data_IF_293129698143
#
_entry.id   IF_293129698143
#
_cell.length_a   1.000
_cell.length_b   1.000
_cell.length_c   1.000
_cell.angle_alpha   90.00
_cell.angle_beta   90.00
_cell.angle_gamma   90.00
#
_symmetry.space_group_name_H-M   'P 1'
#
loop_
_entity.id
_entity.type
_entity.pdbx_description
1 polymer ?
#
# COMPACT_ATOMS: atom_id res chain seq x y z
N UNK A 1 -4.78 -11.07 -46.62
CA UNK A 1 -3.91 -11.03 -45.66
C UNK A 1 -4.69 -9.62 -44.54
N UNK A 2 -5.10 -8.79 -45.12
CA UNK A 2 -5.74 -7.30 -44.32
C UNK A 2 -6.48 -8.19 -42.91
N UNK A 3 -7.14 -9.19 -42.93
CA UNK A 3 -8.37 -10.34 -42.14
C UNK A 3 -7.57 -10.51 -41.33
N UNK A 4 -6.45 -11.41 -41.67
CA UNK A 4 -5.32 -11.91 -40.64
C UNK A 4 -4.62 -11.16 -39.64
N UNK A 5 -4.03 -9.53 -40.48
CA UNK A 5 -3.26 -8.75 -39.57
C UNK A 5 -4.04 -8.30 -38.68
N UNK A 6 -5.36 -8.23 -38.70
CA UNK A 6 -6.61 -7.33 -38.20
C UNK A 6 -6.63 -8.31 -36.48
N UNK A 7 -7.68 -9.97 -36.97
CA UNK A 7 -7.16 -10.66 -35.87
C UNK A 7 -5.81 -10.91 -34.94
N UNK A 8 -4.92 -11.09 -35.79
CA UNK A 8 -3.37 -10.62 -35.12
C UNK A 8 -3.13 -9.50 -34.11
N UNK A 9 -3.57 -8.03 -34.66
CA UNK A 9 -4.08 -7.04 -34.08
C UNK A 9 -5.05 -7.06 -32.35
N UNK A 10 -5.74 -7.60 -32.62
CA UNK A 10 -6.43 -8.00 -31.84
C UNK A 10 -6.61 -8.81 -30.86
N UNK A 11 -5.33 -10.00 -31.18
CA UNK A 11 -5.31 -10.89 -29.77
C UNK A 11 -4.08 -10.10 -28.52
N UNK A 12 -3.71 -9.04 -29.43
CA UNK A 12 -2.50 -8.56 -28.53
C UNK A 12 -2.89 -7.79 -27.86
N UNK A 13 -4.50 -6.93 -28.24
CA UNK A 13 -5.03 -6.40 -27.38
C UNK A 13 -5.96 -6.93 -26.08
N UNK A 14 -5.47 -8.28 -26.01
CA UNK A 14 -6.21 -8.96 -25.19
C UNK A 14 -5.20 -9.92 -24.16
N UNK A 15 -3.68 -9.23 -24.00
CA UNK A 15 -2.58 -9.26 -23.73
C UNK A 15 -2.45 -7.99 -22.51
N UNK A 16 -3.88 -7.57 -22.30
CA UNK A 16 -3.38 -6.58 -21.12
C UNK A 16 -2.61 -6.86 -19.67
N UNK A 17 -1.53 -6.32 -19.37
CA UNK A 17 -1.53 -7.18 -17.92
C UNK A 17 -2.41 -6.55 -17.44
N UNK A 18 -2.50 -8.00 -16.26
CA UNK A 18 -3.89 -8.02 -15.11
C UNK A 18 -3.40 -6.95 -14.13
N UNK A 19 -4.13 -5.66 -14.11
CA UNK A 19 -3.53 -4.38 -13.53
C UNK A 19 -3.81 -5.20 -12.12
N UNK A 20 -2.43 -6.01 -11.15
CA UNK A 20 -2.65 -6.07 -9.78
C UNK A 20 -2.66 -4.96 -9.09
N UNK A 21 -4.10 -4.91 -8.38
CA UNK A 21 -3.82 -3.85 -7.27
C UNK A 21 -2.70 -3.79 -6.59
N UNK A 22 -2.08 -2.17 -6.97
CA UNK A 22 -0.91 -1.82 -6.55
C UNK A 22 -0.58 -2.18 -5.15
N UNK A 23 -0.13 -2.87 -4.89
CA UNK A 23 0.34 -3.62 -3.50
C UNK A 23 1.50 -2.76 -3.10
N UNK A 24 0.87 -1.54 -1.86
CA UNK A 24 2.26 -0.80 -1.66
C UNK A 24 2.77 -1.68 0.07
N UNK A 25 4.06 -1.54 -0.08
CA UNK A 25 4.93 -2.30 1.25
C UNK A 25 5.89 -0.79 1.58
N UNK A 26 6.38 -1.36 2.44
CA UNK A 26 7.76 -0.44 3.42
C UNK A 26 8.92 -0.15 1.97
N UNK A 27 8.86 -0.39 1.15
CA UNK A 27 10.10 -0.46 0.02
C UNK A 27 9.14 0.89 -1.03
N UNK A 28 7.92 0.74 -1.06
CA UNK A 28 7.68 1.63 -2.39
C UNK A 28 6.64 2.79 -2.07
N UNK A 29 6.29 2.66 -0.42
CA UNK A 29 5.83 4.32 0.02
C UNK A 29 6.29 5.23 0.08
N UNK A 30 7.28 5.46 0.53
CA UNK A 30 7.96 7.55 0.26
C UNK A 30 9.47 6.45 -0.34
N UNK A 31 9.88 7.28 -1.24
CA UNK A 31 10.96 7.13 -2.36
C UNK A 31 12.32 8.06 -1.14
N UNK A 32 12.16 8.61 -0.21
CA UNK A 32 13.11 8.91 0.56
C UNK A 32 12.91 8.69 2.21
N UNK A 33 12.59 7.65 2.33
CA UNK A 33 12.05 6.56 3.57
C UNK A 33 12.31 5.31 3.36
N UNK A 34 14.03 4.90 3.89
CA UNK A 34 14.22 3.78 3.97
C UNK A 34 13.40 2.53 4.43
N UNK A 35 13.35 1.33 3.94
CA UNK A 35 12.51 0.39 4.61
C UNK A 35 12.94 -0.03 6.04
N UNK A 36 14.27 0.14 6.16
CA UNK A 36 15.37 0.21 7.11
C UNK A 36 15.19 0.81 8.18
N UNK A 37 14.39 2.18 7.98
CA UNK A 37 13.92 3.00 9.23
C UNK A 37 12.79 2.75 10.53
N UNK A 38 13.59 3.43 11.71
CA UNK A 38 12.93 2.34 12.57
C UNK A 38 11.31 2.70 13.31
N UNK A 39 10.69 3.53 12.83
CA UNK A 39 9.02 4.04 12.46
C UNK A 39 8.47 3.68 11.56
N UNK A 40 9.20 2.88 10.81
CA UNK A 40 8.75 2.18 9.01
C UNK A 40 7.24 2.01 9.70
N UNK A 41 7.00 1.27 10.47
CA UNK A 41 5.74 0.77 10.63
C UNK A 41 4.64 1.77 11.18
N UNK A 42 5.09 2.59 11.69
CA UNK A 42 3.97 3.69 12.02
C UNK A 42 3.67 4.77 11.33
N UNK A 43 4.47 4.87 10.28
CA UNK A 43 4.71 5.62 8.79
C UNK A 43 3.55 4.44 8.15
N UNK A 44 3.86 3.67 7.71
CA UNK A 44 3.17 2.35 6.71
C UNK A 44 1.63 2.91 7.64
N UNK A 45 1.24 2.77 8.84
CA UNK A 45 -0.07 2.45 9.70
C UNK A 45 -0.87 3.89 9.31
N UNK A 46 -0.17 5.22 9.94
CA UNK A 46 -0.80 6.47 9.34
C UNK A 46 -0.85 7.11 8.18
N UNK A 47 -0.22 6.33 7.25
CA UNK A 47 -0.92 6.30 5.84
C UNK A 47 -1.83 5.66 5.32
N UNK A 48 -1.94 4.05 6.05
CA UNK A 48 -3.26 3.41 5.51
C UNK A 48 -4.41 4.00 5.93
N UNK A 49 -4.13 4.69 7.16
CA UNK A 49 -5.24 5.67 7.50
C UNK A 49 -5.57 6.90 7.72
N UNK A 50 -4.99 7.38 6.41
CA UNK A 50 -5.34 8.83 6.03
C UNK A 50 -4.82 10.05 6.52
N UNK A 51 -4.19 9.93 8.22
CA UNK A 51 -3.38 10.62 8.56
C UNK A 51 -1.87 11.18 8.33
N UNK A 52 -1.83 10.24 7.55
CA UNK A 52 -0.36 10.75 6.57
C UNK A 52 -0.58 10.57 4.85
N UNK A 53 0.30 11.48 4.21
CA UNK A 53 -0.57 11.30 2.70
C UNK A 53 0.77 11.99 1.93
N UNK A 54 0.69 12.23 0.42
CA UNK A 54 1.69 12.91 -0.35
C UNK A 54 1.56 14.20 -0.02
N UNK A 55 2.21 15.32 -0.57
CA UNK A 55 2.24 16.66 -1.09
C UNK A 55 2.09 17.02 -2.62
N UNK A 56 1.28 15.81 -3.07
CA UNK A 56 0.57 15.90 -4.64
C UNK A 56 1.64 16.11 -5.47
N UNK A 57 3.28 16.47 -4.97
CA UNK A 57 3.76 16.48 -6.37
C UNK A 57 5.02 15.29 -6.51
N UNK A 58 5.75 14.96 -4.90
CA UNK A 58 6.81 14.18 -5.42
C UNK A 58 6.25 12.56 -3.94
N UNK A 59 6.11 11.90 -4.10
CA UNK A 59 6.38 10.83 -3.30
C UNK A 59 7.42 10.68 -2.24
N UNK A 60 7.63 11.90 -1.70
CA UNK A 60 8.36 11.92 -0.64
C UNK A 60 7.85 12.60 1.01
N UNK A 61 8.32 12.07 1.63
CA UNK A 61 8.01 12.90 3.25
C UNK A 61 8.25 13.60 3.35
N UNK A 62 9.77 13.91 3.72
CA UNK A 62 10.85 14.51 4.38
C UNK A 62 10.44 14.64 5.42
N UNK A 63 11.36 13.42 6.54
CA UNK A 63 10.77 13.60 7.85
C UNK A 63 11.40 14.62 9.01
N UNK A 64 12.60 14.93 8.69
CA UNK A 64 13.49 16.10 9.17
C UNK A 64 12.78 17.61 9.02
N UNK A 65 12.20 17.95 7.61
CA UNK A 65 11.48 19.38 7.99
C UNK A 65 10.10 19.23 8.67
N UNK A 66 10.04 20.41 9.30
CA UNK A 66 8.81 21.00 9.85
C UNK A 66 7.89 20.52 9.03
N UNK A 67 6.41 20.00 9.59
CA UNK A 67 5.26 19.81 8.90
C UNK A 67 4.66 21.48 8.96
N UNK A 68 4.22 21.49 7.74
CA UNK A 68 3.50 22.77 7.14
C UNK A 68 2.15 22.43 7.51
N UNK A 69 1.69 23.66 7.88
CA UNK A 69 0.14 24.28 8.44
C UNK A 69 -0.88 23.16 6.88
N UNK A 70 -0.44 23.56 5.79
CA UNK A 70 -0.89 23.14 4.69
C UNK A 70 -1.43 22.10 4.10
N UNK A 71 0.29 21.02 4.57
CA UNK A 71 0.39 19.66 4.08
C UNK A 71 -0.40 18.84 5.27
N UNK A 72 -0.21 19.84 6.56
CA UNK A 72 -1.42 18.63 7.59
C UNK A 72 -2.82 18.94 7.26
N UNK A 73 -3.33 20.19 6.61
CA UNK A 73 -4.72 20.68 6.49
C UNK A 73 -5.36 19.97 5.36
N UNK A 74 -4.49 19.46 4.19
CA UNK A 74 -4.68 18.44 3.23
C UNK A 74 -4.95 16.93 3.77
N UNK A 75 -3.95 17.09 4.75
CA UNK A 75 -4.01 15.50 5.20
C UNK A 75 -5.66 15.01 6.28
N UNK A 76 -5.71 15.87 7.74
CA UNK A 76 -6.88 16.33 7.76
C UNK A 76 -7.67 16.68 7.30
N UNK A 77 -8.30 17.40 5.89
CA UNK A 77 -9.41 16.99 5.02
C UNK A 77 -9.70 15.95 4.72
N UNK A 78 -8.83 15.18 4.07
CA UNK A 78 -8.75 13.96 3.51
C UNK A 78 -9.40 12.81 4.16
N UNK A 79 -8.88 12.50 5.79
CA UNK A 79 -8.64 11.58 6.51
C UNK A 79 -11.05 11.93 6.88
N UNK A 80 -10.97 13.38 7.21
CA UNK A 80 -12.50 13.57 7.35
C UNK A 80 -13.34 13.63 6.27
N UNK A 81 -13.07 13.35 5.09
CA UNK A 81 -13.89 13.10 3.71
C UNK A 81 -14.37 14.21 2.92
N UNK A 82 -13.96 14.98 3.50
CA UNK A 82 -13.62 16.57 2.89
C UNK A 82 -13.57 16.93 1.54
N UNK A 83 -14.72 17.95 0.92
CA UNK A 83 -14.81 17.72 -0.61
C UNK A 83 -13.30 18.78 -1.35
N UNK A 84 -12.79 17.91 -2.06
CA UNK A 84 -11.46 17.89 -2.54
C UNK A 84 -10.59 17.22 -3.12
N UNK A 85 -10.13 17.46 -4.70
CA UNK A 85 -9.13 16.12 -5.10
C UNK A 85 -7.85 16.65 -4.67
N UNK A 86 -7.40 17.99 -4.64
CA UNK A 86 -5.97 18.42 -4.18
C UNK A 86 -6.23 18.87 -3.36
N UNK A 87 -4.30 19.09 -3.08
CA UNK A 87 -3.87 19.15 -1.68
C UNK A 87 -4.66 20.84 -1.43
N UNK A 88 -4.31 21.69 -2.29
CA UNK A 88 -5.03 22.97 -2.31
C UNK A 88 -6.70 22.89 -1.97
N UNK A 89 -7.36 22.12 -2.21
CA UNK A 89 -8.80 22.22 -2.19
C UNK A 89 -9.33 21.59 -0.41
N UNK A 90 -8.20 20.51 -0.39
CA UNK A 90 -8.01 19.77 1.24
C UNK A 90 -7.96 21.00 2.37
N UNK A 91 -6.69 21.32 1.70
CA UNK A 91 -6.46 22.20 2.92
C UNK A 91 -7.23 23.59 2.92
N UNK A 92 -7.78 23.84 1.98
CA UNK A 92 -9.03 25.23 2.14
C UNK A 92 -10.44 24.43 3.04
N UNK A 93 -10.84 23.16 2.54
CA UNK A 93 -11.92 22.76 3.37
C UNK A 93 -11.46 22.65 4.79
N UNK A 94 -10.42 22.08 5.13
CA UNK A 94 -10.12 21.73 6.33
C UNK A 94 -10.01 23.26 7.04
N UNK A 95 -9.43 24.64 6.72
CA UNK A 95 -9.44 25.82 7.24
C UNK A 95 -11.14 26.13 7.22
N UNK A 96 -12.09 25.74 6.55
CA UNK A 96 -12.94 26.45 6.23
C UNK A 96 -13.78 25.62 7.58
N UNK A 97 -13.98 24.14 7.55
CA UNK A 97 -14.03 24.00 8.70
C UNK A 97 -13.49 24.29 10.56
N UNK A 98 -12.38 25.12 10.12
CA UNK A 98 -11.24 25.41 11.47
C UNK A 98 -10.74 24.73 12.38
N UNK A 99 -10.77 23.75 11.39
CA UNK A 99 -8.99 22.85 11.98
C UNK A 99 -7.72 23.63 12.23
N UNK A 100 -7.76 24.48 11.66
CA UNK A 100 -6.65 25.10 11.38
C UNK A 100 -6.94 26.64 11.11
N UNK A 101 -6.07 27.52 11.99
CA UNK A 101 -6.35 29.19 11.52
C UNK A 101 -5.87 29.65 10.04
N UNK A 102 -4.77 29.16 9.88
CA UNK A 102 -4.26 29.86 8.56
C UNK A 102 -3.53 28.42 7.89
N UNK A 103 -2.80 28.80 6.93
CA UNK A 103 -2.30 27.81 5.74
C UNK A 103 -1.29 28.10 5.58
N UNK A 104 -0.74 29.36 6.49
CA UNK A 104 0.88 30.11 5.91
C UNK A 104 1.84 29.31 7.43
N UNK A 105 2.65 28.85 7.28
CA UNK A 105 3.50 28.72 8.29
C UNK A 105 3.93 27.23 8.76
N UNK A 106 4.32 26.76 9.97
CA UNK A 106 4.40 25.21 10.45
C UNK A 106 3.58 25.22 11.59
N UNK A 107 3.49 23.74 11.73
CA UNK A 107 1.95 23.52 12.51
C UNK A 107 2.75 23.15 14.08
N UNK A 108 1.07 23.48 14.47
CA UNK A 108 1.82 23.38 16.26
C UNK A 108 1.11 22.67 16.86
N UNK A 109 1.76 21.28 17.97
CA UNK A 109 0.73 20.92 18.51
C UNK A 109 -0.86 20.92 19.71
N UNK A 110 -0.90 22.36 19.38
CA UNK A 110 -2.31 22.66 20.03
C UNK A 110 -3.17 22.93 18.34
N UNK A 111 -2.49 22.95 17.31
CA UNK A 111 -3.36 23.18 16.15
C UNK A 111 -3.77 21.01 15.57
N UNK A 112 -2.85 20.59 16.14
CA UNK A 112 -3.20 18.61 16.00
C UNK A 112 -4.30 18.76 17.28
N UNK A 113 -3.75 18.65 18.13
CA UNK A 113 -4.91 18.49 19.54
C UNK A 113 -6.60 19.21 19.36
N UNK A 114 -6.44 20.77 18.22
CA UNK A 114 -7.70 20.77 17.92
C UNK A 114 -8.20 20.02 16.85
N UNK A 115 -7.68 19.99 16.04
CA UNK A 115 -8.41 19.27 14.75
C UNK A 115 -8.33 17.49 14.94
N UNK A 116 -7.48 17.20 15.31
CA UNK A 116 -7.79 15.66 15.81
C UNK A 116 -8.25 14.85 17.17
N UNK A 117 -7.78 15.86 18.46
CA UNK A 117 -8.01 15.65 19.56
C UNK A 117 -9.33 16.07 20.59
N UNK A 118 -9.97 17.40 19.40
CA UNK A 118 -11.04 17.92 20.28
C UNK A 118 -10.60 18.58 21.23
N UNK A 119 -9.22 19.16 21.74
CA UNK A 119 -8.90 19.54 23.10
C UNK A 119 -8.73 18.77 24.06
N UNK A 120 -8.96 17.22 23.84
CA UNK A 120 -8.59 16.19 24.96
C UNK A 120 -7.39 16.19 25.77
N UNK A 121 -6.62 16.58 24.63
CA UNK A 121 -4.93 16.61 25.48
C UNK A 121 -4.42 17.32 26.26
N UNK A 122 -3.66 16.78 27.53
CA UNK A 122 -2.64 17.83 27.62
C UNK A 122 -1.24 17.78 27.31
N UNK A 123 -0.87 19.23 27.03
CA UNK A 123 0.05 19.30 26.02
C UNK A 123 1.07 20.36 26.74
N UNK A 124 2.08 19.44 26.57
CA UNK A 124 3.31 20.94 27.61
C UNK A 124 3.91 21.81 26.94
N UNK A 125 4.00 22.18 25.63
CA UNK A 125 4.25 22.77 24.55
C UNK A 125 3.70 23.13 23.50
N UNK A 126 2.40 23.54 23.66
CA UNK A 126 1.59 23.53 22.33
C UNK A 126 1.89 24.62 21.85
N UNK A 127 2.38 25.80 22.18
CA UNK A 127 2.41 26.77 20.54
C UNK A 127 4.25 25.61 20.02
N UNK A 128 4.47 24.80 20.10
CA UNK A 128 5.76 24.39 19.78
C UNK A 128 5.50 24.14 18.58
N UNK A 129 6.33 24.44 17.50
CA UNK A 129 6.35 23.71 15.89
C UNK A 129 7.06 22.11 15.98
N UNK A 130 6.62 21.09 15.11
CA UNK A 130 7.35 20.25 14.93
C UNK A 130 7.52 20.02 13.31
N UNK A 131 8.43 18.70 13.69
CA UNK A 131 8.88 18.14 12.21
C UNK A 131 7.62 16.72 11.84
N UNK A 132 7.74 16.08 10.67
CA UNK A 132 6.76 15.17 10.52
C UNK A 132 7.36 14.20 11.23
N UNK A 133 8.60 13.74 11.36
CA UNK A 133 8.51 12.56 12.08
C UNK A 133 8.43 12.58 13.78
N UNK A 134 8.37 14.00 13.98
CA UNK A 134 7.77 14.56 15.75
C UNK A 134 6.32 14.35 15.46
N UNK A 135 5.67 14.43 14.26
CA UNK A 135 4.02 14.71 13.91
C UNK A 135 4.10 13.00 13.83
N UNK A 136 4.67 12.14 13.56
CA UNK A 136 4.29 10.43 13.56
C UNK A 136 4.14 9.82 14.78
N UNK A 137 5.60 10.53 15.06
CA UNK A 137 5.34 9.62 16.68
C UNK A 137 4.64 10.26 17.76
N UNK A 138 4.39 11.69 17.56
CA UNK A 138 2.83 12.28 18.32
C UNK A 138 1.57 11.19 18.11
N UNK A 139 1.44 11.20 16.82
CA UNK A 139 0.21 10.43 16.52
C UNK A 139 0.22 8.92 16.58
N UNK A 140 0.64 8.27 16.69
CA UNK A 140 1.46 6.85 17.18
C UNK A 140 1.10 6.72 18.78
N UNK A 141 1.66 7.25 19.57
CA UNK A 141 1.58 7.86 21.10
C UNK A 141 0.38 7.49 21.43
N UNK A 142 -0.38 9.05 20.49
CA UNK A 142 -1.87 9.49 21.05
C UNK A 142 -3.18 8.42 20.09
N UNK A 143 -3.09 7.36 19.03
CA UNK A 143 -3.89 6.74 18.22
C UNK A 143 -4.89 6.08 18.76
N UNK A 144 -4.92 5.31 19.87
CA UNK A 144 -6.03 4.63 20.84
C UNK A 144 -6.31 5.32 22.30
N UNK A 145 -5.86 6.91 22.07
CA UNK A 145 -6.39 7.25 23.30
C UNK A 145 -7.95 7.74 22.90
N UNK A 146 -8.69 7.22 24.03
CA UNK A 146 -9.96 7.68 24.24
C UNK A 146 -10.53 8.94 24.28
N UNK A 147 -11.02 9.51 23.17
CA UNK A 147 -11.61 10.97 23.09
C UNK A 147 -13.28 11.16 23.50
N UNK A 148 -13.57 10.14 24.39
CA UNK A 148 -15.10 10.29 24.53
C UNK A 148 -16.13 9.13 23.82
N UNK A 149 -15.38 8.26 24.02
CA UNK A 149 -16.19 6.94 22.82
C UNK A 149 -15.08 6.32 21.25
N UNK A 150 -14.31 7.27 20.95
CA UNK A 150 -13.66 7.51 19.85
C UNK A 150 -12.56 7.40 19.90
N UNK A 151 -11.54 6.44 19.41
CA UNK A 151 -9.88 6.72 19.01
C UNK A 151 -9.76 7.48 17.63
N UNK A 152 -8.65 7.90 17.39
CA UNK A 152 -8.07 8.19 16.22
C UNK A 152 -9.12 7.02 15.28
N UNK A 153 -8.52 6.10 15.27
CA UNK A 153 -8.30 4.90 14.45
C UNK A 153 -10.01 4.77 14.21
N UNK A 154 -10.50 5.23 14.69
CA UNK A 154 -12.46 5.00 14.92
C UNK A 154 -13.02 5.70 14.33
N UNK A 155 -12.15 7.27 14.58
CA UNK A 155 -13.09 8.50 13.90
C UNK A 155 -12.58 8.67 12.05
N UNK A 156 -11.90 8.03 12.40
CA UNK A 156 -10.92 7.97 10.35
C UNK A 156 -11.56 6.53 10.06
N UNK A 157 -13.08 6.20 10.55
CA UNK A 157 -13.67 4.98 9.83
C UNK A 157 -12.66 3.76 9.70
N UNK A 158 -11.67 3.21 10.74
CA UNK A 158 -11.44 2.25 10.90
C UNK A 158 -11.12 1.42 12.02
N UNK A 159 -11.04 0.06 12.21
CA UNK A 159 -11.09 -0.74 13.33
C UNK A 159 -9.48 -1.58 13.43
N UNK A 160 -9.31 -1.93 14.60
CA UNK A 160 -8.25 -3.11 14.46
C UNK A 160 -9.14 -4.71 13.68
N UNK A 161 -8.31 -5.45 13.37
CA UNK A 161 -8.92 -6.51 12.57
C UNK A 161 -8.14 -7.68 13.10
N UNK A 162 -8.16 -8.84 12.46
CA UNK A 162 -7.70 -10.25 13.41
C UNK A 162 -6.76 -10.15 13.97
N UNK A 163 -5.83 -10.72 14.40
CA UNK A 163 -4.51 -11.33 14.37
C UNK A 163 -4.35 -12.70 14.94
N UNK A 164 -3.24 -13.24 14.24
CA UNK A 164 -3.26 -15.13 14.34
C UNK A 164 -2.21 -15.47 13.43
N UNK A 165 -2.10 -16.60 13.34
CA UNK A 165 -1.53 -17.55 11.90
C UNK A 165 -2.47 -17.72 10.57
N UNK A 166 -1.74 -17.28 9.20
CA UNK A 166 -2.41 -17.23 8.41
C UNK A 166 -2.55 -18.95 7.59
N UNK A 167 -3.44 -19.31 8.28
CA UNK A 167 -4.05 -20.78 7.60
C UNK A 167 -4.20 -21.12 5.99
N UNK A 168 -4.51 -19.91 5.88
CA UNK A 168 -4.45 -19.85 3.57
C UNK A 168 -4.46 -18.71 3.04
N UNK A 169 -4.29 -18.39 2.00
CA UNK A 169 -5.07 -17.17 1.01
C UNK A 169 -5.50 -17.42 -0.01
N UNK A 170 -6.88 -16.40 -0.37
CA UNK A 170 -7.74 -16.87 -1.41
C UNK A 170 -6.85 -15.81 -2.53
N UNK A 171 -6.76 -16.36 -3.67
CA UNK A 171 -5.98 -15.36 -4.60
C UNK A 171 -6.90 -15.09 -5.97
N UNK A 172 -7.26 -14.53 -6.69
CA UNK A 172 -8.19 -14.72 -7.90
C UNK A 172 -8.31 -13.05 -8.18
N UNK A 173 -9.52 -12.76 -8.38
CA UNK A 173 -10.16 -11.12 -8.73
C UNK A 173 -9.79 -10.51 -7.22
N UNK A 174 -9.77 -10.66 -6.53
CA UNK A 174 -9.04 -10.25 -4.60
C UNK A 174 -8.79 -10.72 -4.12
N UNK A 175 -7.82 -10.21 -3.29
CA UNK A 175 -7.17 -10.86 -2.35
C UNK A 175 -7.48 -11.09 -1.04
N UNK A 176 -7.38 -12.41 -0.51
CA UNK A 176 -8.19 -12.56 1.19
C UNK A 176 -6.92 -13.40 1.91
N UNK A 177 -6.85 -12.95 3.39
CA UNK A 177 -6.21 -14.23 4.58
C UNK A 177 -7.40 -15.04 4.53
N UNK A 178 -6.67 -15.96 5.39
CA UNK A 178 -7.84 -16.92 6.06
C UNK A 178 -7.16 -17.26 7.45
N UNK A 179 -7.96 -16.79 9.00
CA UNK A 179 -7.26 -16.94 10.32
C UNK A 179 -8.81 -17.63 10.77
N UNK A 180 -8.19 -18.31 11.76
CA UNK A 180 -9.53 -19.33 12.29
C UNK A 180 -10.71 -19.82 11.46
N UNK A 181 -10.55 -20.22 9.94
CA UNK A 181 -11.24 -20.73 9.17
C UNK A 181 -12.19 -20.05 8.77
N UNK A 182 -11.99 -18.58 8.79
CA UNK A 182 -12.59 -17.06 8.38
C UNK A 182 -11.95 -16.09 7.23
N UNK A 183 -12.30 -15.98 6.15
CA UNK A 183 -12.13 -15.36 4.92
C UNK A 183 -12.19 -13.75 5.13
N UNK A 184 -10.29 -12.80 4.83
CA UNK A 184 -10.74 -11.31 5.43
C UNK A 184 -10.33 -10.78 4.33
N UNK A 185 -10.90 -10.13 3.58
CA UNK A 185 -10.47 -9.67 1.99
C UNK A 185 -9.94 -8.20 2.15
N UNK A 186 -8.88 -8.67 1.93
CA UNK A 186 -7.81 -7.27 1.51
C UNK A 186 -8.93 -6.06 0.82
N UNK A 187 -8.63 -4.84 1.20
CA UNK A 187 -8.68 -3.68 0.52
C UNK A 187 -8.29 -3.50 -0.90
N UNK A 188 -8.67 -2.63 -1.94
CA UNK A 188 -8.11 -2.74 -3.31
C UNK A 188 -6.59 -2.20 -3.28
N UNK A 189 -6.15 -1.15 -2.30
CA UNK A 189 -5.04 -0.67 -2.01
C UNK A 189 -4.59 -1.19 -0.62
N UNK A 190 -4.18 -2.35 -0.55
CA UNK A 190 -3.78 -2.69 1.30
C UNK A 190 -2.32 -2.07 1.11
N UNK A 191 -2.04 -2.26 2.44
CA UNK A 191 -1.10 -2.17 2.50
C UNK A 191 -0.55 -3.01 3.62
N UNK A 192 0.90 -3.39 3.19
CA UNK A 192 1.46 -4.33 3.75
C UNK A 192 2.98 -4.67 4.32
N UNK A 193 2.92 -5.00 5.63
CA UNK A 193 4.00 -4.78 6.01
C UNK A 193 4.53 -6.14 6.12
N UNK A 194 5.24 -7.00 5.66
CA UNK A 194 5.95 -8.14 5.22
C UNK A 194 7.18 -8.04 4.73
N UNK A 195 7.83 -9.39 4.34
CA UNK A 195 9.06 -9.41 3.65
C UNK A 195 8.80 -9.64 2.29
N UNK A 196 7.73 -10.58 1.74
CA UNK A 196 6.85 -10.38 0.56
C UNK A 196 5.48 -10.15 0.58
N UNK A 197 5.33 -9.54 -0.78
CA UNK A 197 4.25 -9.15 -1.15
C UNK A 197 3.42 -10.25 -1.38
N UNK A 198 3.66 -11.18 -2.38
CA UNK A 198 3.19 -12.44 -2.95
C UNK A 198 2.67 -13.14 -1.29
N UNK A 199 1.11 -12.97 -2.01
CA UNK A 199 0.17 -13.87 -0.81
C UNK A 199 0.14 -15.26 -0.51
N UNK A 200 0.75 -16.16 -1.29
CA UNK A 200 1.02 -17.74 -1.42
C UNK A 200 2.23 -17.43 -0.33
N UNK A 201 2.97 -16.18 0.32
CA UNK A 201 4.32 -16.35 1.12
C UNK A 201 3.70 -16.26 3.13
N UNK A 202 2.40 -15.48 2.50
CA UNK A 202 2.33 -15.50 3.96
C UNK A 202 1.48 -16.36 4.94
N UNK A 203 1.36 -18.15 4.08
CA UNK A 203 0.57 -18.81 4.83
C UNK A 203 1.82 -19.55 5.72
N UNK A 204 1.38 -20.05 7.06
CA UNK A 204 1.58 -20.19 8.10
C UNK A 204 2.65 -19.07 8.73
N UNK A 205 2.66 -17.74 8.46
CA UNK A 205 2.92 -16.59 9.40
C UNK A 205 1.79 -16.20 10.31
N UNK A 206 2.79 -15.21 11.17
CA UNK A 206 1.75 -14.60 12.01
C UNK A 206 1.49 -12.96 11.65
N UNK A 207 0.52 -13.06 11.76
CA UNK A 207 -0.30 -11.73 11.38
C UNK A 207 -0.63 -10.91 13.07
N UNK A 208 0.34 -9.89 13.21
CA UNK A 208 0.05 -9.11 14.96
C UNK A 208 -0.73 -8.17 14.67
N UNK A 209 -0.62 -7.37 13.72
CA UNK A 209 -1.74 -6.43 13.43
C UNK A 209 -1.99 -6.21 12.42
N UNK A 210 -3.21 -6.18 12.09
CA UNK A 210 -4.33 -5.62 10.72
C UNK A 210 -5.54 -4.58 11.33
N UNK A 211 -5.76 -3.73 10.23
CA UNK A 211 -6.57 -2.79 10.25
C UNK A 211 -7.75 -2.74 9.17
N UNK A 212 -9.02 -2.68 9.25
CA UNK A 212 -10.31 -2.99 8.59
C UNK A 212 -10.64 -1.59 8.09
N UNK A 213 -10.90 -1.10 7.12
CA UNK A 213 -11.78 -0.04 6.96
C UNK A 213 -13.73 -0.54 7.53
N UNK A 214 -14.53 0.09 8.05
CA UNK A 214 -15.70 0.18 8.37
C UNK A 214 -16.25 0.58 7.23
N UNK A 215 -17.29 -0.16 7.11
CA UNK A 215 -18.43 -0.24 6.03
C UNK A 215 -18.93 1.03 6.10
N UNK A 216 -18.42 2.31 5.70
CA UNK A 216 -18.73 3.33 5.40
C UNK A 216 -18.55 3.91 3.69
N UNK A 217 -18.91 5.02 3.36
CA UNK A 217 -18.84 5.34 2.08
C UNK A 217 -17.09 6.47 2.55
N UNK A 218 -16.37 5.89 2.42
CA UNK A 218 -14.83 6.93 2.51
C UNK A 218 -13.82 5.99 1.92
N UNK A 219 -13.81 6.43 0.59
CA UNK A 219 -13.06 5.55 -0.76
C UNK A 219 -11.53 6.62 -0.28
N UNK A 220 -10.59 6.20 0.45
CA UNK A 220 -9.36 6.77 0.47
C UNK A 220 -8.75 6.55 -1.10
N UNK A 221 -9.00 6.83 -2.17
CA UNK A 221 -8.34 6.91 -3.18
C UNK A 221 -7.83 8.31 -3.81
N UNK A 222 -6.61 8.56 -3.51
CA UNK A 222 -6.10 9.64 -4.24
C UNK A 222 -4.71 8.88 -4.28
N UNK A 223 -4.63 7.94 -5.65
CA UNK A 223 -3.73 7.69 -6.40
C UNK A 223 -4.48 7.63 -7.79
N UNK A 224 -4.91 8.68 -8.51
CA UNK A 224 -4.54 8.62 -9.89
C UNK A 224 -3.96 9.79 -10.45
N UNK A 225 -3.05 10.23 -10.68
CA UNK A 225 -2.33 11.74 -11.26
C UNK A 225 -2.29 11.34 -12.77
N UNK A 226 -3.47 11.15 -13.57
CA UNK A 226 -3.97 11.62 -14.82
C UNK A 226 -4.49 12.59 -15.02
N UNK A 227 -2.89 13.37 -15.81
CA UNK A 227 -3.06 14.38 -17.08
C UNK A 227 -4.22 14.35 -18.04
N UNK A 228 -4.61 14.57 -17.96
CA UNK A 228 -6.13 14.54 -19.55
C UNK A 228 -7.10 15.44 -19.21
N UNK A 229 -6.72 16.74 -20.47
CA UNK A 229 -7.58 17.53 -20.73
C UNK A 229 -8.80 16.64 -21.48
N UNK A 230 -10.03 16.59 -21.62
CA UNK A 230 -11.07 16.28 -22.90
C UNK A 230 -12.36 17.16 -22.27
N UNK A 231 -13.10 18.12 -23.39
CA UNK A 231 -13.91 18.35 -23.01
C UNK A 231 -15.48 17.54 -23.49
N UNK A 232 -16.09 18.03 -22.29
CA UNK A 232 -18.01 17.08 -22.70
C UNK A 232 -18.38 16.25 -24.19
N UNK A 233 -18.71 15.13 -23.52
CA UNK A 233 -19.75 14.51 -24.30
C UNK A 233 -20.38 13.22 -23.67
N UNK A 234 -21.83 13.30 -23.75
CA UNK A 234 -22.78 12.35 -23.33
C UNK A 234 -22.52 10.56 -24.22
N UNK A 235 -22.29 9.74 -23.19
CA UNK A 235 -22.10 8.68 -24.23
C UNK A 235 -22.52 7.26 -22.87
N UNK A 236 -23.96 6.88 -22.87
CA UNK A 236 -24.20 5.77 -22.23
C UNK A 236 -23.42 4.44 -22.78
N UNK A 237 -22.44 3.72 -21.54
CA UNK A 237 -21.75 2.60 -21.70
C UNK A 237 -22.05 2.22 -20.42
N UNK A 238 -22.58 0.83 -20.67
CA UNK A 238 -22.45 -0.30 -19.59
C UNK A 238 -20.97 -0.15 -19.03
N UNK A 239 -20.75 0.22 -18.04
CA UNK A 239 -19.73 0.05 -17.29
C UNK A 239 -20.34 -1.83 -16.54
N UNK A 240 -19.13 -2.70 -16.33
CA UNK A 240 -19.64 -3.88 -15.75
C UNK A 240 -18.93 -3.31 -13.95
N UNK A 241 -20.03 -2.86 -13.38
CA UNK A 241 -19.90 -2.58 -12.23
C UNK A 241 -20.08 -3.73 -11.41
N UNK A 242 -18.54 -4.04 -10.77
CA UNK A 242 -18.59 -5.28 -9.52
C UNK A 242 -19.36 -4.79 -8.63
N UNK A 243 -20.57 -5.41 -7.92
CA UNK A 243 -21.13 -4.99 -7.13
C UNK A 243 -19.85 -4.57 -5.73
N UNK A 244 -19.78 -3.39 -5.55
CA UNK A 244 -19.24 -3.41 -3.90
C UNK A 244 -19.70 -4.14 -3.09
N UNK A 245 -18.92 -4.66 -2.44
CA UNK A 245 -19.90 -5.66 -1.12
C UNK A 245 -19.32 -4.65 -0.32
N UNK A 246 -20.91 -4.02 0.58
CA UNK A 246 -20.35 -3.66 1.49
C UNK A 246 -19.56 -3.89 2.90
N UNK A 247 -18.80 -4.90 2.64
CA UNK A 247 -18.24 -5.49 3.72
C UNK A 247 -16.86 -5.14 4.09
N UNK A 248 -16.42 -5.04 5.14
CA UNK A 248 -15.07 -4.03 5.85
C UNK A 248 -14.18 -5.12 5.35
N UNK A 249 -12.80 -4.50 4.68
CA UNK A 249 -11.86 -5.08 3.95
C UNK A 249 -10.64 -4.49 4.59
N UNK A 250 -9.39 -5.32 5.13
CA UNK A 250 -8.32 -4.57 5.79
C UNK A 250 -7.40 -3.95 4.45
N UNK A 251 -7.46 -3.25 5.52
CA UNK A 251 -6.63 -1.97 5.18
C UNK A 251 -5.06 -1.58 5.39
N UNK A 252 -4.50 -2.37 6.03
CA UNK A 252 -3.16 -2.33 6.78
C UNK A 252 -2.82 -4.11 7.54
N UNK A 253 -1.95 -4.53 7.19
CA UNK A 253 -1.22 -5.42 7.72
C UNK A 253 -0.23 -6.02 8.12
N UNK A 254 0.58 -6.39 9.19
CA UNK A 254 1.72 -6.45 9.69
C UNK A 254 1.99 -7.67 9.94
N UNK A 255 3.10 -8.85 9.58
CA UNK A 255 3.29 -9.84 9.61
C UNK A 255 4.62 -9.76 10.56
N UNK A 256 4.67 -10.36 11.53
CA UNK A 256 5.79 -11.03 12.34
C UNK A 256 6.83 -11.42 11.69
N UNK A 257 8.41 -10.00 12.03
CA UNK A 257 9.76 -10.48 11.80
C UNK A 257 10.29 -11.36 12.15
N UNK A 258 9.62 -12.10 13.23
CA UNK A 258 10.39 -13.76 13.91
C UNK A 258 9.44 -14.85 13.05
N UNK A 259 10.13 -15.41 12.49
CA UNK A 259 9.50 -16.73 11.77
C UNK A 259 8.89 -17.78 12.98
N UNK A 260 7.90 -18.04 12.83
CA UNK A 260 7.54 -19.02 13.87
C UNK A 260 8.20 -20.14 13.36
N UNK A 261 9.40 -20.93 13.76
CA UNK A 261 9.94 -22.25 13.39
C UNK A 261 8.72 -23.03 13.69
N UNK A 262 8.23 -23.79 12.78
CA UNK A 262 7.10 -25.10 12.87
C UNK A 262 7.77 -25.64 13.41
N UNK A 263 7.90 -26.10 14.81
CA UNK A 263 8.22 -27.00 15.81
C UNK A 263 7.85 -28.79 15.27
N UNK A 264 8.67 -29.08 13.83
CA UNK A 264 8.74 -30.15 13.62
C UNK A 264 9.78 -30.86 14.29
N UNK A 265 9.22 -31.61 15.84
CA UNK A 265 9.66 -32.28 16.46
C UNK A 265 9.87 -33.51 16.37
N UNK A 266 10.28 -34.48 14.83
CA UNK A 266 10.63 -35.47 15.15
C UNK A 266 11.89 -35.75 15.85
N UNK A 267 11.81 -36.16 16.96
CA UNK A 267 12.56 -36.94 17.94
C UNK A 267 13.59 -37.73 16.91
N UNK A 268 15.07 -37.55 16.79
CA UNK A 268 16.54 -38.41 16.60
C UNK A 268 17.25 -38.43 17.43
N UNK A 269 17.36 -38.93 18.25
CA UNK A 269 18.54 -38.68 19.19
C UNK A 269 20.11 -39.11 18.10
N UNK A 270 20.94 -38.28 19.46
CA UNK A 270 22.74 -39.09 19.14
C UNK A 270 23.25 -38.58 18.01
N UNK A 271 24.56 -37.90 18.26
CA UNK A 271 25.40 -37.75 19.81
C UNK A 271 26.79 -37.05 18.95
N UNK A 272 26.83 -35.88 20.38
CA UNK A 272 28.60 -36.11 20.47
C UNK A 272 29.68 -35.08 19.54
N UNK A 273 30.22 -34.30 20.41
CA UNK A 273 31.58 -33.67 19.66
C UNK A 273 31.94 -32.52 18.95
N UNK A 274 32.80 -31.49 19.70
CA UNK A 274 33.16 -30.02 19.22
C UNK A 274 34.26 -30.20 18.52
N UNK A 275 34.85 -29.32 18.44
CA UNK A 275 35.22 -28.31 16.87
C UNK A 275 36.59 -28.36 16.55
N UNK A 276 36.54 -27.94 15.19
CA UNK A 276 38.05 -27.00 14.30
C UNK A 276 37.68 -26.83 13.48
N UNK A 277 38.46 -25.15 13.24
CA UNK A 277 39.08 -24.81 12.63
C UNK A 277 39.56 -25.04 10.60
N UNK A 278 38.85 -23.79 9.86
CA UNK A 278 40.11 -23.34 9.03
C UNK A 278 39.99 -23.92 7.13
N UNK A 279 39.93 -22.88 6.44
CA UNK A 279 39.87 -22.27 5.45
C UNK A 279 39.28 -23.70 4.56
N UNK A 280 38.33 -23.95 2.81
CA UNK A 280 39.40 -22.66 1.85
C UNK A 280 38.38 -22.42 0.91
N UNK A 281 38.07 -21.31 -0.03
CA UNK A 281 37.93 -21.11 -1.00
C UNK A 281 37.21 -22.15 -2.11
N UNK A 282 35.90 -22.88 -2.75
CA UNK A 282 35.79 -22.67 -3.89
C UNK A 282 34.44 -21.89 -4.93
N UNK A 283 34.89 -21.03 -5.82
CA UNK A 283 34.19 -20.91 -6.68
C UNK A 283 33.79 -22.07 -7.23
N UNK A 284 31.82 -21.72 -7.30
CA UNK A 284 30.83 -22.56 -8.11
C UNK A 284 30.18 -21.63 -8.82
N UNK A 285 30.48 -21.04 -9.49
CA UNK A 285 29.23 -20.69 -10.89
C UNK A 285 28.43 -21.73 -11.03
N UNK A 286 27.02 -21.38 -10.56
CA UNK A 286 25.97 -22.28 -10.61
C UNK A 286 25.43 -20.62 -11.85
N UNK A 287 24.86 -21.01 -12.80
CA UNK A 287 24.70 -20.12 -13.95
C UNK A 287 23.07 -20.74 -13.73
N UNK A 288 22.11 -19.88 -13.20
CA UNK A 288 20.79 -20.08 -13.12
C UNK A 288 20.31 -18.70 -14.35
N UNK A 289 20.36 -19.83 -15.26
CA UNK A 289 19.60 -19.76 -16.56
C UNK A 289 18.18 -19.24 -16.39
N UNK A 290 18.27 -18.01 -15.97
CA UNK A 290 16.75 -17.19 -16.62
C UNK A 290 16.09 -17.74 -17.93
N UNK A 291 14.43 -18.26 -17.21
CA UNK A 291 14.18 -18.73 -18.01
C UNK A 291 13.11 -17.67 -19.16
N UNK A 292 13.42 -16.77 -18.90
CA UNK A 292 12.73 -15.64 -19.58
C UNK A 292 13.35 -15.79 -21.37
N UNK A 293 14.69 -15.69 -21.34
CA UNK A 293 15.40 -15.66 -22.80
C UNK A 293 14.89 -16.80 -23.48
N UNK A 294 14.35 -17.69 -22.74
CA UNK A 294 13.58 -19.01 -24.31
C UNK A 294 12.59 -17.97 -24.67
N UNK A 295 11.69 -17.68 -23.92
CA UNK A 295 10.43 -16.86 -24.32
C UNK A 295 10.50 -15.89 -25.69
N UNK A 296 11.98 -14.75 -25.15
CA UNK A 296 12.08 -14.12 -25.93
C UNK A 296 12.67 -14.91 -27.35
N UNK A 297 13.23 -15.69 -27.28
CA UNK A 297 13.79 -16.87 -28.26
C UNK A 297 12.48 -17.31 -29.55
N UNK A 298 11.52 -17.71 -28.27
CA UNK A 298 10.74 -18.24 -29.43
C UNK A 298 9.74 -17.04 -30.14
N UNK A 299 9.41 -15.94 -29.66
CA UNK A 299 8.60 -14.93 -29.87
C UNK A 299 9.55 -14.25 -31.59
N UNK A 300 11.23 -14.34 -31.18
CA UNK A 300 11.73 -13.60 -32.31
C UNK A 300 11.76 -14.48 -33.38
N UNK A 301 11.70 -15.87 -33.46
CA UNK A 301 11.73 -16.71 -34.27
C UNK A 301 10.01 -16.81 -35.20
N UNK A 302 9.07 -16.68 -34.28
CA UNK A 302 7.45 -16.77 -34.77
C UNK A 302 7.71 -15.43 -35.39
N UNK A 303 7.71 -13.78 -34.75
CA UNK A 303 8.07 -12.83 -36.23
C UNK A 303 8.96 -12.49 -37.03
N UNK A 304 9.96 -13.44 -37.01
CA UNK A 304 11.26 -13.53 -38.62
C UNK A 304 10.13 -14.41 -39.53
N UNK A 305 9.25 -15.82 -38.79
CA UNK A 305 8.74 -16.64 -39.46
C UNK A 305 7.40 -15.37 -40.51
N UNK A 306 6.58 -14.86 -40.06
CA UNK A 306 5.43 -14.02 -39.72
C UNK A 306 5.85 -12.88 -41.11
N UNK A 307 7.31 -12.00 -41.43
CA UNK A 307 8.06 -11.21 -41.94
C UNK A 307 7.90 -11.70 -43.18
N UNK A 308 9.10 -13.37 -43.29
CA UNK A 308 8.88 -14.00 -44.78
C UNK A 308 7.82 -13.86 -45.06
N UNK A 309 7.22 -14.81 -44.68
CA UNK A 309 5.25 -15.13 -45.38
C UNK A 309 4.52 -13.77 -45.86
N UNK A 310 4.86 -13.04 -45.37
CA UNK A 310 4.21 -11.51 -45.55
C UNK A 310 5.04 -11.06 -46.98
N UNK A 311 6.40 -10.80 -47.17
CA UNK A 311 7.58 -10.52 -48.10
C UNK A 311 7.02 -11.35 -49.63
N UNK A 312 7.12 -12.85 -48.92
CA UNK A 312 6.69 -13.68 -50.30
C UNK A 312 5.18 -13.32 -50.71
N UNK A 313 4.31 -13.14 -50.28
CA UNK A 313 3.10 -12.90 -50.79
C UNK A 313 2.98 -11.80 -51.24
N UNK A 314 4.14 -10.25 -51.37
CA UNK A 314 4.09 -9.60 -52.12
C UNK A 314 4.86 -9.28 -53.36
N UNK A 315 5.64 -10.79 -53.75
CA UNK A 315 5.82 -10.53 -54.96
C UNK A 315 5.14 -11.58 -55.48
N UNK A 316 4.14 -12.00 -55.27
CA UNK A 316 2.84 -12.91 -56.38
C UNK A 316 1.58 -11.83 -56.72
#
# INVERSE_FOLDING_TARGET
MRKYLLLLLMSTLFMAPAAYAHTMDKSTLFTDVPETTSNIQDIMVLHSIGLLGYNGKDMALNPTDNLSRKDFASWVGGFFGLEGATVDELAQAAQKEEYISSLEGDLTYKEINTALFHHKLELENPDATMTKEEYIAFLTEHLDDDMGGHTLLQMGGFAEGPTGTIEDVVTGDETGIIINGKTYMLSGHPRIFAESTDAKSWVGQQLERSIFTTAGDHHHGHDDNQEGHGDHEEGHGEGHDAPATNAATLQYVQFSSTQVAADDTKEVQSSNATPREEQQTDETTSSNSSSSTVWVIAILVVLAAIFAFVFVKRKK
#
